data_IF_989223381244
#
_entry.id   IF_989223381244
#
_cell.length_a   1.000
_cell.length_b   1.000
_cell.length_c   1.000
_cell.angle_alpha   90.00
_cell.angle_beta   90.00
_cell.angle_gamma   90.00
#
_symmetry.space_group_name_H-M   'P 1'
#
loop_
_entity.id
_entity.type
_entity.pdbx_description
1 polymer ?
#
# COMPACT_ATOMS: atom_id res chain seq x y z
N UNK A 1 12.09 -5.24 13.18
CA UNK A 1 11.32 -4.63 12.86
C UNK A 1 10.39 -4.46 11.27
N UNK A 2 9.05 -4.84 11.49
CA UNK A 2 8.98 -4.90 10.41
C UNK A 2 8.63 -3.54 9.17
N UNK A 3 9.30 -4.25 8.34
CA UNK A 3 9.72 -2.76 7.31
C UNK A 3 7.62 -2.33 6.96
N UNK A 4 7.98 -1.26 6.54
CA UNK A 4 6.84 -0.05 6.13
C UNK A 4 6.38 0.01 4.88
N UNK A 5 5.83 0.10 4.06
CA UNK A 5 5.44 0.38 3.00
C UNK A 5 4.65 1.67 2.20
N UNK A 6 5.49 2.71 2.16
CA UNK A 6 4.68 3.86 1.64
C UNK A 6 4.27 4.08 0.26
N UNK A 7 3.10 4.41 -0.18
CA UNK A 7 2.61 4.86 -1.62
C UNK A 7 2.51 5.62 -1.75
N UNK A 8 2.83 6.61 -2.64
CA UNK A 8 2.83 8.60 -2.49
C UNK A 8 2.10 8.06 -4.66
N UNK A 9 0.98 8.96 -4.16
CA UNK A 9 0.00 9.16 -5.67
C UNK A 9 -0.82 8.31 -5.69
N UNK A 10 -1.50 7.51 -4.47
CA UNK A 10 -2.31 5.78 -4.63
C UNK A 10 -3.72 6.79 -4.96
N UNK A 11 -3.98 7.68 -5.26
CA UNK A 11 -5.26 8.18 -5.48
C UNK A 11 -5.29 7.62 -6.84
N UNK A 12 -4.49 6.95 -7.74
CA UNK A 12 -4.96 6.79 -9.39
C UNK A 12 -5.19 5.74 -8.97
N UNK A 13 -5.90 5.47 -10.61
CA UNK A 13 -6.33 3.87 -11.00
C UNK A 13 -5.14 2.43 -10.46
N UNK A 14 -3.66 3.11 -10.92
CA UNK A 14 -2.84 2.04 -10.79
C UNK A 14 -2.47 2.17 -9.31
N UNK A 15 -2.83 3.40 -8.04
CA UNK A 15 -2.12 2.93 -7.04
C UNK A 15 -2.78 2.65 -6.06
N UNK A 16 -4.54 2.74 -6.52
CA UNK A 16 -5.79 2.09 -5.42
C UNK A 16 -5.06 0.81 -6.19
N UNK A 17 -5.24 0.13 -7.24
CA UNK A 17 -4.60 -1.53 -6.94
C UNK A 17 -3.61 -1.98 -6.35
N UNK A 18 -2.63 -1.21 -7.09
CA UNK A 18 -1.50 -1.70 -5.83
C UNK A 18 -1.69 -1.59 -4.51
N UNK A 19 -2.18 -0.28 -3.85
CA UNK A 19 -2.28 -0.43 -2.12
C UNK A 19 -3.40 -1.93 -2.30
N UNK A 20 -4.27 -2.37 -2.43
CA UNK A 20 -4.99 -3.36 -2.65
C UNK A 20 -4.11 -4.50 -2.21
N UNK A 21 -3.35 -4.96 -3.71
CA UNK A 21 -2.31 -6.05 -3.44
C UNK A 21 -1.45 -6.34 -2.80
N UNK A 22 -0.81 -4.75 -1.93
CA UNK A 22 0.19 -4.29 -0.89
C UNK A 22 -0.42 -5.39 0.51
N UNK A 23 -1.72 -4.17 0.67
CA UNK A 23 -2.21 -4.92 1.82
C UNK A 23 -2.82 -6.60 1.99
N UNK A 24 -3.16 -6.75 0.67
CA UNK A 24 -2.93 -8.65 0.84
C UNK A 24 -1.77 -9.09 1.33
N UNK A 25 -0.85 -9.00 0.37
CA UNK A 25 0.33 -9.29 0.80
C UNK A 25 1.18 -9.40 1.90
N UNK A 26 1.39 -7.96 2.57
CA UNK A 26 1.93 -7.90 3.71
C UNK A 26 1.48 -7.28 4.72
N UNK A 27 0.39 -7.17 4.86
CA UNK A 27 -0.97 -7.53 5.65
C UNK A 27 -1.38 -5.26 5.60
N UNK A 28 -2.44 -4.78 6.27
CA UNK A 28 -3.29 -3.67 5.90
C UNK A 28 -2.42 -2.77 6.95
N UNK A 29 -1.75 -3.37 7.99
CA UNK A 29 -0.93 -2.44 9.17
C UNK A 29 0.58 -1.80 8.78
N UNK A 30 1.08 -2.80 7.38
CA UNK A 30 1.89 -2.14 6.91
C UNK A 30 2.26 -1.76 5.67
N UNK A 31 1.17 -0.84 5.40
CA UNK A 31 1.06 -0.07 3.86
C UNK A 31 0.01 1.08 4.46
N UNK A 32 1.27 2.00 4.46
CA UNK A 32 0.65 3.54 4.37
C UNK A 32 0.46 4.07 3.07
N UNK A 33 -0.63 4.60 2.43
CA UNK A 33 -1.06 5.31 0.91
C UNK A 33 -1.52 6.95 1.42
N UNK A 34 -0.69 7.46 0.09
CA UNK A 34 -0.94 9.10 0.30
C UNK A 34 -1.92 9.35 -1.23
#
# INVERSE_FOLDING_TARGET
MAEKILVIGSSGQIGTELVMKLRETFGPSHVIAS
#
